data_IF_177766723550
#
_entry.id   IF_177766723550
#
_cell.length_a   1.000
_cell.length_b   1.000
_cell.length_c   1.000
_cell.angle_alpha   90.00
_cell.angle_beta   90.00
_cell.angle_gamma   90.00
#
_symmetry.space_group_name_H-M   'P 1'
#
loop_
_entity.id
_entity.type
_entity.pdbx_description
1 polymer ?
#
# COMPACT_ATOMS: atom_id res chain seq x y z
N UNK A 1 -6.83 -14.29 -27.59
CA UNK A 1 -6.70 -15.34 -26.16
C UNK A 1 -5.52 -14.34 -25.63
N UNK A 2 -5.99 -13.03 -24.84
CA UNK A 2 -4.62 -12.50 -24.08
C UNK A 2 -4.71 -12.93 -23.06
N UNK A 3 -3.10 -13.89 -23.30
CA UNK A 3 -2.75 -14.52 -21.68
C UNK A 3 -2.22 -13.66 -21.21
N UNK A 4 -2.57 -13.67 -19.67
CA UNK A 4 -1.72 -13.03 -18.46
C UNK A 4 -0.42 -13.32 -18.70
N UNK A 5 0.11 -11.68 -18.43
CA UNK A 5 1.58 -11.79 -18.21
C UNK A 5 2.66 -12.65 -16.66
N UNK A 6 3.24 -13.51 -16.84
CA UNK A 6 4.01 -13.34 -15.84
C UNK A 6 4.07 -12.27 -15.26
N UNK A 7 4.50 -12.23 -13.56
CA UNK A 7 4.76 -10.84 -12.48
C UNK A 7 6.27 -10.67 -12.65
N UNK A 8 6.35 -9.33 -12.52
CA UNK A 8 7.12 -8.82 -12.33
C UNK A 8 8.76 -9.40 -11.52
N UNK A 9 9.19 -9.82 -11.46
CA UNK A 9 10.60 -10.10 -9.80
C UNK A 9 10.87 -8.84 -9.36
N UNK A 10 10.87 -7.78 -9.56
CA UNK A 10 11.17 -6.07 -8.71
C UNK A 10 10.39 -6.05 -7.40
N UNK A 11 9.28 -6.44 -7.02
CA UNK A 11 8.91 -7.11 -5.54
C UNK A 11 9.67 -7.72 -5.15
N UNK A 12 9.73 -8.54 -5.34
CA UNK A 12 10.97 -9.34 -4.37
C UNK A 12 12.28 -8.58 -3.87
N UNK A 13 12.70 -7.97 -4.82
CA UNK A 13 14.07 -7.00 -4.69
C UNK A 13 13.25 -5.69 -3.70
N UNK A 14 12.08 -5.10 -3.99
CA UNK A 14 11.76 -4.12 -3.01
C UNK A 14 11.26 -4.44 -1.81
N UNK A 15 9.97 -5.33 -1.58
CA UNK A 15 9.67 -5.86 -0.62
C UNK A 15 9.72 -7.51 -0.60
N UNK A 16 10.71 -7.52 -0.26
CA UNK A 16 11.53 -9.42 0.07
C UNK A 16 10.24 -10.04 1.10
N UNK A 17 9.74 -9.04 2.88
CA UNK A 17 9.02 -9.39 3.35
C UNK A 17 7.85 -9.38 2.96
N UNK A 18 7.26 -8.93 1.73
CA UNK A 18 5.92 -9.09 1.86
C UNK A 18 5.43 -10.64 1.43
N UNK A 19 4.56 -10.85 2.15
CA UNK A 19 4.14 -11.71 1.88
C UNK A 19 3.05 -12.34 0.28
N UNK A 20 3.11 -13.34 -0.74
CA UNK A 20 2.19 -13.23 -1.42
C UNK A 20 1.10 -14.77 -1.67
N UNK A 21 0.10 -14.17 -1.69
CA UNK A 21 -1.06 -15.22 -1.68
C UNK A 21 -1.67 -15.67 -2.99
N UNK A 22 -2.58 -16.34 -3.17
CA UNK A 22 -2.74 -17.08 -4.13
C UNK A 22 -4.37 -16.89 -4.39
N UNK A 23 -5.27 -16.37 -4.89
CA UNK A 23 -6.34 -16.34 -4.65
C UNK A 23 -7.24 -15.55 -6.04
N UNK A 24 -8.87 -16.17 -5.70
CA UNK A 24 -9.44 -16.09 -6.79
C UNK A 24 -9.71 -14.32 -7.02
N UNK A 25 -9.24 -13.77 -7.98
CA UNK A 25 -9.43 -12.06 -8.22
C UNK A 25 -10.67 -11.95 -9.45
N UNK A 26 -11.71 -11.64 -8.44
CA UNK A 26 -13.37 -11.48 -9.81
C UNK A 26 -13.23 -9.59 -9.64
N UNK A 27 -13.31 -9.56 -10.98
CA UNK A 27 -13.34 -8.03 -11.13
C UNK A 27 -14.95 -7.43 -11.16
N UNK A 28 -14.82 -6.65 -9.98
CA UNK A 28 -15.87 -5.69 -9.48
C UNK A 28 -17.11 -4.74 -10.89
N UNK A 29 -18.25 -4.81 -10.73
CA UNK A 29 -18.62 -4.09 -11.69
C UNK A 29 -18.29 -2.30 -11.38
N UNK A 30 -18.11 -2.12 -12.65
CA UNK A 30 -17.65 -0.48 -12.67
C UNK A 30 -18.50 0.65 -12.05
N UNK A 31 -19.85 0.75 -11.67
CA UNK A 31 -20.54 1.24 -10.79
C UNK A 31 -20.41 1.45 -9.50
N UNK A 32 -20.37 -0.20 -9.05
CA UNK A 32 -20.07 -0.44 -7.58
C UNK A 32 -18.56 0.15 -7.11
N UNK A 33 -17.13 -0.25 -8.01
CA UNK A 33 -15.82 0.05 -7.85
C UNK A 33 -16.11 1.56 -7.82
N UNK A 34 -16.79 2.21 -8.68
CA UNK A 34 -16.51 3.92 -8.72
C UNK A 34 -17.23 4.24 -6.89
N UNK A 35 -18.45 3.96 -6.51
CA UNK A 35 -19.41 4.22 -5.46
C UNK A 35 -17.97 3.82 -4.15
N UNK A 36 -17.37 2.75 -4.40
CA UNK A 36 -16.42 2.52 -3.28
C UNK A 36 -15.44 3.46 -3.06
N UNK A 37 -14.65 3.70 -4.52
CA UNK A 37 -13.78 5.15 -4.47
C UNK A 37 -13.83 6.60 -4.10
N UNK A 38 -15.45 6.73 -4.59
CA UNK A 38 -15.94 8.06 -3.98
C UNK A 38 -15.77 7.91 -2.62
N UNK A 39 -16.67 7.14 -1.90
CA UNK A 39 -16.80 6.98 -0.24
C UNK A 39 -15.06 7.17 0.17
N UNK A 40 -13.31 6.19 0.03
CA UNK A 40 -12.67 6.23 0.02
C UNK A 40 -12.00 7.43 -0.10
N UNK A 41 -12.48 8.29 -1.20
CA UNK A 41 -11.70 9.55 -1.08
C UNK A 41 -12.46 10.95 -0.73
N UNK A 42 -13.90 10.80 -0.17
CA UNK A 42 -14.51 11.84 0.68
C UNK A 42 -14.13 11.97 1.94
N UNK A 43 -13.90 10.88 2.79
CA UNK A 43 -13.83 10.85 3.96
C UNK A 43 -13.39 9.44 4.92
N UNK A 44 -12.90 8.26 3.83
CA UNK A 44 -12.90 7.36 4.95
C UNK A 44 -11.35 7.08 4.65
N UNK A 45 -10.27 7.49 3.68
CA UNK A 45 -8.70 7.88 3.79
C UNK A 45 -8.81 8.70 4.52
N UNK A 46 -9.52 9.88 4.88
CA UNK A 46 -8.85 10.79 5.85
C UNK A 46 -8.81 10.38 7.36
N UNK A 47 -10.16 9.43 7.48
CA UNK A 47 -10.14 8.79 8.66
C UNK A 47 -8.78 7.99 8.77
N UNK A 48 -9.09 7.22 8.24
CA UNK A 48 -7.90 6.33 8.34
C UNK A 48 -6.56 6.98 8.18
N UNK A 49 -5.69 7.90 7.70
CA UNK A 49 -4.96 8.43 8.00
C UNK A 49 -4.55 9.21 9.75
N UNK A 50 -5.87 10.13 10.29
CA UNK A 50 -6.27 10.51 11.40
C UNK A 50 -6.14 9.07 12.42
N UNK A 51 -6.28 7.89 12.18
CA UNK A 51 -6.27 6.62 12.78
C UNK A 51 -4.96 6.07 13.22
N UNK A 52 -4.13 6.29 12.35
CA UNK A 52 -2.76 5.79 12.18
C UNK A 52 -1.86 6.51 13.06
N UNK A 53 -2.22 8.07 13.02
CA UNK A 53 -1.38 9.00 13.92
C UNK A 53 -2.21 9.14 15.30
N UNK A 54 -3.19 9.15 15.67
CA UNK A 54 -3.57 9.15 16.81
C UNK A 54 -3.58 7.42 17.47
N UNK A 55 -3.67 6.35 16.69
CA UNK A 55 -3.50 4.94 17.59
C UNK A 55 -2.15 4.41 17.20
N UNK A 56 -1.27 4.78 16.05
CA UNK A 56 -0.11 3.82 15.53
C UNK A 56 1.19 5.26 15.82
N UNK A 57 0.78 5.94 16.71
CA UNK A 57 2.07 6.95 16.53
C UNK A 57 3.57 6.18 16.67
N UNK A 58 3.50 5.51 17.99
CA UNK A 58 4.88 4.70 18.23
C UNK A 58 5.39 3.63 17.04
N UNK A 59 4.17 2.86 16.35
CA UNK A 59 5.07 1.97 15.54
C UNK A 59 4.88 2.55 14.01
N UNK A 60 4.49 4.19 13.57
CA UNK A 60 5.00 4.67 12.53
C UNK A 60 6.41 5.63 12.87
N UNK A 61 6.63 6.08 14.10
CA UNK A 61 8.26 6.35 14.09
C UNK A 61 9.15 5.35 14.57
N UNK A 62 8.88 4.16 14.93
CA UNK A 62 9.66 2.95 14.31
C UNK A 62 10.05 2.14 12.78
N UNK A 63 8.86 2.62 12.42
CA UNK A 63 9.42 2.60 10.91
C UNK A 63 9.32 3.47 9.99
N UNK A 64 10.06 4.43 10.58
CA UNK A 64 10.84 5.90 10.24
C UNK A 64 10.31 7.52 9.84
N UNK A 65 8.58 7.32 9.81
CA UNK A 65 8.00 8.66 9.61
C UNK A 65 8.31 9.23 10.91
N UNK A 66 8.67 10.65 9.84
CA UNK A 66 8.78 11.91 10.13
C UNK A 66 7.90 12.92 11.14
N UNK A 67 8.82 14.11 11.74
CA UNK A 67 7.56 14.92 12.55
C UNK A 67 6.60 15.61 11.23
N UNK A 68 6.81 15.76 10.09
CA UNK A 68 6.72 16.30 9.10
C UNK A 68 5.23 15.35 8.30
N UNK A 69 5.82 14.20 8.43
CA UNK A 69 4.62 13.00 7.83
C UNK A 69 3.43 12.74 9.16
N UNK A 70 3.85 12.96 10.43
CA UNK A 70 2.90 13.58 11.11
C UNK A 70 2.03 14.54 11.52
N UNK A 71 2.35 15.50 10.81
CA UNK A 71 1.87 17.16 10.34
C UNK A 71 0.90 16.53 9.40
N UNK A 72 1.07 16.40 8.09
CA UNK A 72 0.29 15.40 7.59
C UNK A 72 -0.93 14.87 8.30
N UNK A 73 -0.61 13.44 8.58
CA UNK A 73 -1.55 12.56 8.57
C UNK A 73 -2.63 13.50 10.06
N UNK A 74 -2.22 14.22 10.67
CA UNK A 74 -2.94 15.15 11.55
C UNK A 74 -4.21 15.89 10.92
N UNK A 75 -3.59 16.08 9.69
CA UNK A 75 -4.50 16.87 8.97
C UNK A 75 -5.16 16.19 7.54
N UNK A 76 -5.26 14.98 7.69
CA UNK A 76 -5.87 13.71 6.78
C UNK A 76 -5.40 13.75 6.01
N UNK A 77 -4.35 13.98 5.45
CA UNK A 77 -3.64 14.14 4.49
C UNK A 77 -2.79 12.93 4.01
N UNK A 78 -2.72 12.36 2.96
CA UNK A 78 -1.06 11.77 2.87
C UNK A 78 0.38 12.38 2.53
N UNK A 79 1.24 12.06 3.63
CA UNK A 79 2.60 12.76 3.47
C UNK A 79 2.85 12.68 1.72
N UNK A 80 3.69 13.74 1.68
CA UNK A 80 4.73 13.48 0.60
C UNK A 80 5.20 12.42 0.18
N UNK A 81 5.07 12.14 -0.87
CA UNK A 81 5.82 10.62 -1.58
C UNK A 81 5.14 9.04 -1.07
N UNK A 82 4.06 9.13 -0.19
CA UNK A 82 3.26 8.25 0.60
C UNK A 82 1.96 7.99 -0.64
N UNK A 83 1.36 6.50 -0.70
CA UNK A 83 0.16 6.22 -0.95
C UNK A 83 -0.64 5.63 0.04
N UNK A 84 -1.90 5.60 0.23
CA UNK A 84 -3.02 4.84 0.98
C UNK A 84 -2.94 3.51 -0.42
N UNK A 85 -3.03 2.47 0.15
CA UNK A 85 -2.97 1.19 -0.81
C UNK A 85 -4.03 0.44 -0.19
N UNK A 86 -5.00 0.01 -0.84
CA UNK A 86 -5.70 -0.89 -0.73
C UNK A 86 -5.05 -2.54 -1.14
N UNK A 87 -4.93 -3.24 0.40
CA UNK A 87 -4.50 -4.54 0.11
C UNK A 87 -5.02 -5.65 -0.85
N UNK A 88 -6.20 -5.67 -0.77
CA UNK A 88 -7.00 -6.13 -1.72
C UNK A 88 -7.66 -4.91 -2.72
N UNK A 89 -8.15 -5.24 -3.43
CA UNK A 89 -8.06 -3.62 -4.55
C UNK A 89 -9.45 -3.73 -4.62
N UNK A 90 -10.20 -2.22 -4.93
CA UNK A 90 -11.39 -1.95 -5.10
C UNK A 90 -12.20 -2.63 -5.86
N UNK A 91 -11.31 -3.06 -7.34
CA UNK A 91 -11.31 -3.51 -8.47
C UNK A 91 -12.02 -5.17 -8.45
N UNK A 92 -11.93 -5.27 -7.09
CA UNK A 92 -11.85 -7.07 -6.53
C UNK A 92 -13.09 -7.11 -5.83
N UNK A 93 -12.63 -7.58 -4.36
CA UNK A 93 -14.15 -7.65 -3.41
C UNK A 93 -13.35 -6.55 -2.10
N UNK A 94 -12.53 -5.98 -2.56
CA UNK A 94 -11.87 -5.41 -1.30
C UNK A 94 -12.80 -4.37 -0.86
N UNK A 95 -12.19 -3.44 -0.02
CA UNK A 95 -13.33 -2.79 0.55
C UNK A 95 -12.74 -1.78 1.45
N UNK A 96 -12.96 -0.67 1.91
CA UNK A 96 -12.32 0.41 3.11
C UNK A 96 -12.40 0.60 3.90
N UNK A 97 -12.32 -0.32 4.70
CA UNK A 97 -11.83 -0.79 6.27
C UNK A 97 -10.51 -0.56 6.45
N UNK A 98 -10.31 -0.61 7.61
CA UNK A 98 -8.93 -0.12 7.96
C UNK A 98 -8.08 -1.29 7.91
N UNK A 99 -8.66 -1.94 7.96
CA UNK A 99 -7.81 -3.95 7.88
C UNK A 99 -7.43 -3.74 6.54
N UNK A 100 -7.98 -3.38 5.54
CA UNK A 100 -7.59 -3.22 3.41
C UNK A 100 -6.41 -2.27 3.54
N UNK A 101 -6.15 -1.59 4.63
CA UNK A 101 -5.47 -0.43 3.66
C UNK A 101 -4.12 -0.20 4.78
N UNK A 102 -3.32 0.28 3.80
CA UNK A 102 -1.52 0.71 3.89
C UNK A 102 -1.04 1.63 3.42
N UNK A 103 -0.28 2.51 4.34
CA UNK A 103 0.16 3.72 4.06
C UNK A 103 1.71 3.03 3.75
N UNK A 104 2.20 3.30 2.16
CA UNK A 104 3.59 2.95 1.94
C UNK A 104 3.69 3.99 1.28
N UNK A 105 5.10 4.17 0.84
CA UNK A 105 5.56 4.73 -0.23
C UNK A 105 5.15 4.77 -1.91
N UNK A 106 4.83 5.97 -2.52
CA UNK A 106 4.90 5.89 -4.26
C UNK A 106 5.86 4.73 -4.51
N UNK A 107 7.05 5.34 -4.73
CA UNK A 107 8.27 4.77 -5.09
C UNK A 107 8.84 4.13 -4.03
N UNK A 108 10.07 2.95 -3.90
CA UNK A 108 9.27 2.03 -5.07
C UNK A 108 8.24 0.96 -4.70
N UNK A 109 8.14 0.89 -3.03
CA UNK A 109 6.83 -0.21 -3.00
C UNK A 109 5.42 -0.11 -3.89
N UNK A 110 4.55 0.96 -3.73
CA UNK A 110 3.31 0.81 -4.45
C UNK A 110 3.62 0.51 -5.91
N UNK A 111 4.21 1.03 -6.56
CA UNK A 111 4.63 0.77 -7.53
C UNK A 111 5.49 -0.39 -7.82
N UNK A 112 6.09 -1.43 -6.97
CA UNK A 112 6.40 -2.65 -7.33
C UNK A 112 5.50 -3.87 -7.03
N UNK A 113 4.10 -3.23 -6.27
CA UNK A 113 3.33 -3.81 -5.97
C UNK A 113 2.16 -3.86 -7.24
N UNK A 114 2.03 -2.40 -7.96
CA UNK A 114 1.23 -2.77 -9.45
C UNK A 114 1.66 -3.48 -10.31
N UNK A 115 2.91 -3.47 -10.28
CA UNK A 115 3.77 -4.59 -11.51
C UNK A 115 3.99 -5.87 -11.46
N UNK A 116 4.17 -6.40 -10.26
CA UNK A 116 3.74 -7.32 -9.88
C UNK A 116 2.10 -7.55 -10.36
N UNK A 117 0.82 -7.07 -10.03
CA UNK A 117 -0.26 -7.78 -9.89
C UNK A 117 -1.04 -7.24 -11.43
N UNK A 118 -0.55 -6.54 -12.06
CA UNK A 118 -1.21 -5.51 -13.07
C UNK A 118 -0.92 -6.29 -14.26
N UNK A 119 -0.34 -6.86 -14.66
CA UNK A 119 0.22 -7.88 -15.75
C UNK A 119 -0.62 -9.20 -16.01
N UNK A 120 -1.04 -9.40 -14.48
CA UNK A 120 -1.92 -10.91 -13.96
C UNK A 120 -3.54 -10.73 -14.57
N UNK A 121 -4.05 -9.58 -14.57
CA UNK A 121 -5.15 -9.14 -14.68
C UNK A 121 -5.65 -8.56 -15.89
N UNK A 122 -4.45 -8.52 -16.92
CA UNK A 122 -4.39 -8.52 -18.07
C UNK A 122 -5.65 -8.97 -19.42
N UNK A 123 -6.61 -8.38 -19.94
CA UNK A 123 -7.70 -8.95 -20.56
C UNK A 123 -9.15 -9.38 -19.59
N UNK A 124 -8.99 -9.53 -18.31
CA UNK A 124 -9.63 -9.45 -17.36
C UNK A 124 -10.93 -8.89 -17.31
N UNK A 125 -11.82 -9.10 -17.75
CA UNK A 125 -13.24 -8.18 -17.79
C UNK A 125 -14.25 -8.34 -16.62
N UNK A 126 -14.93 -7.04 -16.68
CA UNK A 126 -15.76 -7.13 -15.70
C UNK A 126 -16.78 -8.45 -15.38
N UNK A 127 -16.84 -9.16 -14.44
CA UNK A 127 -17.75 -10.51 -13.64
C UNK A 127 -16.50 -11.29 -14.11
N UNK A 128 -15.35 -11.37 -14.33
CA UNK A 128 -14.91 -12.65 -14.90
C UNK A 128 -13.77 -12.90 -13.36
N UNK A 129 -13.57 -14.29 -12.91
CA UNK A 129 -12.45 -14.34 -12.51
C UNK A 129 -11.11 -15.10 -12.75
N UNK A 130 -10.22 -14.51 -12.07
CA UNK A 130 -8.76 -15.24 -12.55
C UNK A 130 -7.73 -15.84 -11.05
N UNK A 131 -7.24 -16.48 -11.04
CA UNK A 131 -6.32 -16.93 -10.52
C UNK A 131 -5.30 -16.40 -10.68
N UNK A 132 -4.88 -15.10 -9.14
CA UNK A 132 -3.86 -14.92 -9.38
C UNK A 132 -2.83 -14.37 -7.81
N UNK A 133 -1.73 -14.07 -8.15
CA UNK A 133 -1.03 -13.88 -6.96
C UNK A 133 -1.19 -12.48 -6.57
N UNK A 134 -1.36 -12.61 -5.24
CA UNK A 134 -1.63 -11.12 -4.37
C UNK A 134 -0.71 -10.57 -3.32
N UNK A 135 -0.12 -9.83 -3.52
CA UNK A 135 1.11 -9.35 -2.47
C UNK A 135 0.05 -8.52 -1.15
N UNK A 136 0.14 -9.48 -0.43
CA UNK A 136 -0.64 -8.51 0.99
C UNK A 136 0.82 -8.33 2.45
N UNK A 137 0.91 -6.69 1.91
CA UNK A 137 1.62 -6.25 3.23
C UNK A 137 0.75 -6.36 4.28
N UNK A 138 1.19 -5.95 5.65
CA UNK A 138 0.44 -5.63 6.81
C UNK A 138 -0.06 -4.61 6.69
N UNK A 139 -1.58 -4.86 7.26
CA UNK A 139 -2.43 -3.47 7.36
C UNK A 139 -1.73 -1.85 8.37
N UNK A 140 -2.25 -0.90 7.85
CA UNK A 140 -1.49 0.12 9.12
C UNK A 140 -0.16 1.13 8.04
N UNK A 141 1.07 0.88 8.07
CA UNK A 141 1.83 1.50 7.40
C UNK A 141 2.87 0.66 6.89
N UNK A 142 3.78 0.34 5.73
CA UNK A 142 4.46 0.00 5.43
C UNK A 142 5.95 0.53 5.51
N UNK A 143 7.07 -0.48 6.52
CA UNK A 143 8.73 0.42 6.69
C UNK A 143 9.08 0.49 4.90
N UNK A 144 9.39 1.03 4.42
CA UNK A 144 10.14 1.00 3.78
C UNK A 144 11.85 0.64 3.37
N UNK A 145 12.97 0.12 3.14
CA UNK A 145 14.68 0.03 3.01
C UNK A 145 14.76 1.49 2.95
N UNK A 146 14.26 2.39 2.00
CA UNK A 146 15.04 3.51 2.09
C UNK A 146 14.81 4.29 3.45
N UNK A 147 14.08 4.15 3.97
CA UNK A 147 13.35 4.45 5.32
C UNK A 147 14.63 3.98 6.69
N UNK A 148 14.98 2.67 6.58
CA UNK A 148 15.63 2.06 7.04
C UNK A 148 17.22 2.39 7.31
N UNK A 149 17.29 3.08 5.12
CA UNK A 149 18.76 2.97 5.51
C UNK A 149 19.18 4.72 5.52
N UNK A 150 17.79 5.16 5.93
CA UNK A 150 17.84 7.22 6.13
C UNK A 150 17.87 7.06 7.85
N UNK A 151 17.19 5.98 8.46
CA UNK A 151 17.46 5.70 10.16
C UNK A 151 18.93 5.23 10.45
N UNK A 152 19.31 4.50 10.03
CA UNK A 152 20.60 3.53 9.76
C UNK A 152 21.76 4.61 10.19
N UNK A 153 21.71 5.54 8.62
CA UNK A 153 22.63 6.86 8.53
C UNK A 153 22.82 7.75 9.59
N UNK A 154 21.34 7.89 9.91
CA UNK A 154 21.07 9.06 11.23
C UNK A 154 21.49 8.63 12.30
N UNK A 155 21.43 6.90 12.66
CA UNK A 155 22.00 6.65 13.98
C UNK A 155 23.41 6.78 13.89
N UNK A 156 24.30 6.08 12.29
CA UNK A 156 25.58 5.99 12.74
C UNK A 156 25.96 7.65 12.61
N UNK A 157 25.73 8.83 12.32
CA UNK A 157 25.94 10.22 12.44
C UNK A 157 25.63 10.49 13.96
N UNK A 158 25.12 10.29 14.34
CA UNK A 158 24.72 10.73 16.18
C UNK A 158 25.52 9.79 17.08
N UNK A 159 26.21 8.48 16.71
CA UNK A 159 27.10 7.84 17.54
C UNK A 159 28.63 8.31 17.27
N UNK A 160 28.36 9.07 15.73
CA UNK A 160 30.34 9.85 15.53
C UNK A 160 30.28 11.33 16.03
N UNK A 161 29.44 11.87 16.11
CA UNK A 161 29.28 12.64 17.43
C UNK A 161 29.34 12.77 18.63
N UNK A 162 29.39 11.91 19.53
CA UNK A 162 29.44 11.27 20.88
C UNK A 162 30.90 11.23 21.19
#
# INVERSE_FOLDING_TARGET
MNQALAPDNSLRRVLPDVPVVAMDYQRRGLAEKAALRESFQMGERQAFLTHLVNQRADDLRAKGFTERNFESLRRGKVPHGYNVHHIRPLDDGGDNRFENLVLLRAHPEHEAIHRYLDPQLRGLEVGQTRRVSLPQPEPGALRSREAEKSAQRAQLFASRNR
#
